data_IF_031523908658
#
_entry.id   IF_031523908658
#
_cell.length_a   1.000
_cell.length_b   1.000
_cell.length_c   1.000
_cell.angle_alpha   90.00
_cell.angle_beta   90.00
_cell.angle_gamma   90.00
#
_symmetry.space_group_name_H-M   'P 1'
#
loop_
_entity.id
_entity.type
_entity.pdbx_description
1 polymer ?
#
# COMPACT_ATOMS: atom_id res chain seq x y z
N UNK A 1 0.38 9.41 -54.17
CA UNK A 1 2.03 9.39 -53.30
C UNK A 1 1.01 10.48 -52.72
N UNK A 2 1.08 10.70 -51.26
CA UNK A 2 0.44 11.88 -50.26
C UNK A 2 1.79 12.99 -50.44
N UNK A 3 1.75 13.91 -50.78
CA UNK A 3 2.51 15.14 -50.28
C UNK A 3 2.49 15.81 -49.32
N UNK A 4 3.11 14.91 -48.35
CA UNK A 4 2.97 15.24 -46.81
C UNK A 4 4.33 16.71 -46.83
N UNK A 5 3.40 17.81 -46.15
CA UNK A 5 4.25 19.05 -46.27
C UNK A 5 4.90 18.93 -45.33
N UNK A 6 6.11 19.87 -44.87
CA UNK A 6 7.08 20.08 -44.00
C UNK A 6 5.80 21.02 -42.86
N UNK A 7 5.44 21.53 -42.87
CA UNK A 7 4.54 22.21 -42.10
C UNK A 7 3.77 21.17 -41.37
N UNK A 8 3.17 20.25 -42.35
CA UNK A 8 2.45 19.01 -41.37
C UNK A 8 3.55 18.42 -40.50
N UNK A 9 4.30 18.17 -41.09
CA UNK A 9 5.45 17.23 -39.84
C UNK A 9 5.61 17.82 -38.58
N UNK A 10 5.72 19.67 -38.79
CA UNK A 10 5.93 20.08 -37.35
C UNK A 10 4.72 20.09 -36.54
N UNK A 11 3.57 20.29 -37.26
CA UNK A 11 2.49 20.45 -36.47
C UNK A 11 2.32 18.83 -35.83
N UNK A 12 2.32 17.43 -36.18
CA UNK A 12 2.14 16.46 -35.72
C UNK A 12 3.05 16.54 -34.85
N UNK A 13 4.52 16.73 -34.54
CA UNK A 13 5.57 16.67 -33.72
C UNK A 13 5.00 17.63 -32.65
N UNK A 14 4.49 18.51 -32.98
CA UNK A 14 4.27 19.73 -32.24
C UNK A 14 2.95 19.30 -31.09
N UNK A 15 2.21 18.26 -31.88
CA UNK A 15 0.73 17.74 -31.38
C UNK A 15 1.46 16.46 -30.36
N UNK A 16 1.86 15.41 -31.28
CA UNK A 16 2.27 14.90 -29.72
C UNK A 16 3.65 15.02 -29.09
N UNK A 17 4.17 15.86 -29.11
CA UNK A 17 5.01 16.74 -28.10
C UNK A 17 4.49 17.18 -26.82
N UNK A 18 2.13 17.92 -27.46
CA UNK A 18 1.46 18.45 -26.64
C UNK A 18 0.85 16.89 -25.83
N UNK A 19 0.62 16.30 -26.47
CA UNK A 19 -0.22 14.85 -25.49
C UNK A 19 1.09 14.20 -24.63
N UNK A 20 2.18 14.37 -24.91
CA UNK A 20 2.99 13.19 -23.78
C UNK A 20 3.24 14.53 -22.81
N UNK A 21 3.41 15.78 -23.29
CA UNK A 21 3.25 16.79 -21.62
C UNK A 21 1.81 16.49 -21.05
N UNK A 22 0.72 16.07 -21.46
CA UNK A 22 -0.71 16.47 -20.63
C UNK A 22 -0.64 15.41 -20.05
N UNK A 23 -0.36 14.37 -20.51
CA UNK A 23 -0.14 13.07 -19.78
C UNK A 23 0.85 12.68 -18.81
N UNK A 24 1.72 13.73 -18.38
CA UNK A 24 2.34 14.02 -17.54
C UNK A 24 1.86 13.21 -15.98
N UNK A 25 2.01 12.54 -15.70
CA UNK A 25 0.87 12.29 -14.26
C UNK A 25 1.88 12.89 -12.87
N UNK A 26 0.64 14.38 -12.30
CA UNK A 26 1.21 15.19 -11.32
C UNK A 26 1.35 13.59 -10.53
N UNK A 27 2.97 13.92 -10.57
CA UNK A 27 3.55 13.59 -8.73
C UNK A 27 2.90 14.00 -8.03
N UNK A 28 2.12 13.01 -7.04
CA UNK A 28 1.37 13.54 -5.74
C UNK A 28 3.26 13.49 -4.84
N UNK A 29 3.23 14.66 -4.49
CA UNK A 29 4.69 14.75 -3.34
C UNK A 29 4.63 13.29 -2.87
N UNK A 30 5.58 12.38 -2.35
CA UNK A 30 5.68 11.54 -2.28
C UNK A 30 5.19 11.94 -0.81
N UNK A 31 4.02 11.65 0.35
CA UNK A 31 4.21 11.25 1.36
C UNK A 31 4.01 9.89 1.99
N UNK A 32 5.38 9.90 3.16
CA UNK A 32 5.31 8.65 3.61
C UNK A 32 4.20 8.60 4.63
N UNK A 33 3.47 7.25 4.63
CA UNK A 33 1.91 6.74 5.79
C UNK A 33 2.84 6.16 6.53
N UNK A 34 2.59 6.33 8.21
CA UNK A 34 3.29 5.81 9.36
C UNK A 34 1.32 5.42 9.67
N UNK A 35 1.71 3.83 9.95
CA UNK A 35 0.43 3.44 10.66
C UNK A 35 0.62 2.84 11.98
N UNK A 36 0.12 3.06 13.16
CA UNK A 36 0.27 2.63 14.53
C UNK A 36 -1.35 2.42 15.32
N UNK A 37 -1.43 1.19 15.95
CA UNK A 37 -3.01 0.84 15.95
C UNK A 37 -2.56 -0.94 16.53
N UNK A 38 -4.31 -1.43 16.33
CA UNK A 38 -4.24 -2.51 16.42
C UNK A 38 -4.54 -3.59 15.73
N UNK A 39 -5.13 -4.42 15.76
CA UNK A 39 -6.03 -5.19 14.78
C UNK A 39 -6.50 -4.26 13.69
N UNK A 40 -7.18 -3.56 13.73
CA UNK A 40 -8.69 -2.74 12.39
C UNK A 40 -7.06 -2.11 11.76
N UNK A 41 -6.22 -2.17 11.73
CA UNK A 41 -4.86 -1.57 11.20
C UNK A 41 -3.43 -2.50 10.82
N UNK A 42 -3.53 -3.52 11.73
CA UNK A 42 -2.42 -4.43 11.57
C UNK A 42 -3.18 -5.36 10.00
N UNK A 43 -1.40 -4.99 9.24
CA UNK A 43 -1.58 -5.46 8.10
C UNK A 43 -0.62 -6.85 7.70
N UNK A 44 -0.31 -7.67 8.90
CA UNK A 44 1.02 -8.58 9.08
C UNK A 44 1.36 -8.95 10.08
N UNK A 45 2.12 -7.59 11.08
CA UNK A 45 3.29 -7.40 12.05
C UNK A 45 3.37 -9.01 12.71
N UNK A 46 1.92 -8.95 13.00
CA UNK A 46 2.06 -10.20 13.97
C UNK A 46 2.37 -11.75 13.75
N UNK A 47 2.40 -11.77 12.17
CA UNK A 47 3.00 -13.23 11.19
C UNK A 47 4.99 -13.37 11.16
N UNK A 48 5.56 -12.25 11.98
CA UNK A 48 6.61 -12.44 12.52
C UNK A 48 6.80 -12.12 13.54
N UNK A 49 6.02 -12.02 14.56
CA UNK A 49 5.79 -12.50 16.08
C UNK A 49 5.48 -13.92 16.74
N UNK A 50 5.88 -13.77 18.42
CA UNK A 50 5.60 -14.81 18.84
C UNK A 50 3.93 -15.02 19.51
N UNK A 51 2.87 -15.05 19.22
CA UNK A 51 1.77 -14.66 19.37
C UNK A 51 0.39 -15.35 18.59
N UNK A 52 -0.44 -15.60 19.46
CA UNK A 52 -1.81 -16.33 18.79
C UNK A 52 -2.94 -15.14 18.16
N UNK A 53 -2.68 -13.84 18.25
CA UNK A 53 -3.12 -13.15 17.27
C UNK A 53 -2.92 -12.84 16.10
N UNK A 54 -3.07 -13.81 15.22
CA UNK A 54 -2.56 -13.99 13.97
C UNK A 54 -4.06 -13.65 12.88
N UNK A 55 -3.58 -13.37 11.68
CA UNK A 55 -4.57 -13.30 10.37
C UNK A 55 -3.94 -13.98 9.68
N UNK A 56 -2.98 -14.89 9.39
CA UNK A 56 -2.77 -15.88 8.60
C UNK A 56 -3.13 -17.43 8.23
N UNK A 57 -4.61 -17.15 7.84
CA UNK A 57 -5.42 -18.18 7.93
C UNK A 57 -6.87 -17.61 7.57
N UNK A 58 -7.76 -19.18 6.78
CA UNK A 58 -9.03 -18.08 6.69
C UNK A 58 -10.04 -17.88 7.55
N UNK A 59 -10.65 -16.89 7.99
CA UNK A 59 -10.99 -16.90 6.36
C UNK A 59 -10.73 -15.17 5.75
N UNK A 60 -9.47 -14.48 6.83
CA UNK A 60 -8.45 -13.81 6.43
C UNK A 60 -8.13 -13.68 4.72
N UNK A 61 -8.13 -12.32 4.54
CA UNK A 61 -7.99 -12.81 3.01
C UNK A 61 -9.15 -13.20 1.63
N UNK A 62 -10.02 -13.67 2.07
CA UNK A 62 -10.94 -14.30 1.38
C UNK A 62 -11.49 -13.24 0.17
N UNK A 63 -12.01 -12.07 0.45
CA UNK A 63 -12.05 -11.32 -0.32
C UNK A 63 -10.78 -10.09 -1.27
N UNK A 64 -9.54 -10.19 -0.78
CA UNK A 64 -8.53 -10.19 -1.14
C UNK A 64 -8.21 -10.64 -2.77
N UNK A 65 -7.27 -9.55 -3.72
CA UNK A 65 -7.31 -10.39 -5.20
C UNK A 65 -6.68 -11.29 -5.10
N UNK A 66 -5.73 -11.89 -4.13
CA UNK A 66 -4.76 -12.93 -4.17
C UNK A 66 -5.71 -14.31 -3.25
N UNK A 67 -7.16 -14.08 -2.94
CA UNK A 67 -8.06 -15.04 -2.02
C UNK A 67 -6.82 -16.03 -0.98
N UNK A 68 -6.11 -15.32 -0.56
CA UNK A 68 -4.98 -15.90 0.37
C UNK A 68 -4.72 -15.57 1.75
N UNK A 69 -4.97 -15.57 2.55
CA UNK A 69 -4.49 -14.73 3.82
C UNK A 69 -3.50 -13.79 3.82
N UNK A 70 -3.58 -12.55 4.19
CA UNK A 70 -2.57 -11.51 4.00
C UNK A 70 -2.38 -11.14 5.57
N UNK A 71 -2.29 -11.45 6.65
CA UNK A 71 -2.36 -10.58 7.81
C UNK A 71 -3.08 -9.37 8.19
N UNK A 72 -3.73 -8.91 7.75
CA UNK A 72 -5.07 -8.45 7.82
C UNK A 72 -6.10 -8.91 8.60
N UNK A 73 -6.57 -8.61 9.69
CA UNK A 73 -8.01 -9.09 10.06
C UNK A 73 -9.31 -8.70 9.99
N UNK A 74 -9.10 -8.81 8.65
CA UNK A 74 -10.18 -8.90 7.50
C UNK A 74 -10.32 -9.76 6.21
N UNK A 75 -11.65 -10.00 5.85
CA UNK A 75 -11.81 -10.56 4.95
C UNK A 75 -11.04 -9.88 3.11
N UNK A 76 -10.45 -8.66 3.33
CA UNK A 76 -9.90 -8.07 1.66
C UNK A 76 -8.98 -6.77 2.97
N UNK A 77 -9.33 -5.75 1.97
CA UNK A 77 -8.90 -4.23 2.64
C UNK A 77 -9.13 -4.05 4.14
N UNK A 78 -7.95 -3.24 4.42
CA UNK A 78 -8.20 -2.88 5.83
C UNK A 78 -8.56 -1.36 5.57
N UNK A 79 -8.25 -0.42 6.59
CA UNK A 79 -8.12 1.17 6.93
C UNK A 79 -7.06 2.02 6.76
N UNK A 80 -5.75 1.53 6.63
CA UNK A 80 -4.52 1.65 5.83
C UNK A 80 -4.49 1.76 4.11
N UNK A 81 -5.23 0.13 3.66
CA UNK A 81 -5.28 0.65 2.59
C UNK A 81 -5.73 1.09 1.60
N UNK A 82 -7.21 1.16 2.35
CA UNK A 82 -7.95 2.23 1.51
C UNK A 82 -7.50 3.53 1.68
N UNK A 83 -6.79 4.17 2.44
CA UNK A 83 -6.41 5.56 2.50
C UNK A 83 -5.22 5.23 1.68
N UNK A 84 -4.10 4.43 1.26
CA UNK A 84 -3.41 4.27 0.63
C UNK A 84 -3.76 4.20 -1.53
N UNK A 85 -5.03 3.54 -0.98
CA UNK A 85 -5.69 3.98 -2.83
C UNK A 85 -5.86 4.93 -2.97
N UNK A 86 -6.57 5.77 -1.95
CA UNK A 86 -6.59 7.02 -2.13
C UNK A 86 -5.75 8.47 -2.15
N UNK A 87 -4.35 8.05 -1.76
CA UNK A 87 -3.32 8.83 -1.87
C UNK A 87 -2.34 8.56 -3.21
N UNK A 88 -3.14 7.71 -4.04
CA UNK A 88 -2.34 7.06 -5.03
C UNK A 88 -1.12 6.19 -4.83
N UNK A 89 -0.77 5.24 -3.82
CA UNK A 89 0.12 4.56 -3.01
C UNK A 89 -0.08 3.50 -3.08
N UNK A 90 1.10 2.76 -2.74
CA UNK A 90 1.23 1.11 -1.90
C UNK A 90 0.87 1.53 -0.48
N UNK A 91 0.11 0.31 -0.17
CA UNK A 91 0.40 0.55 1.56
C UNK A 91 1.21 0.03 1.91
N UNK A 92 1.24 0.36 3.22
CA UNK A 92 2.90 0.71 3.66
C UNK A 92 3.37 -0.76 4.41
N UNK A 93 4.03 -1.18 4.04
CA UNK A 93 4.48 -2.81 4.56
C UNK A 93 4.62 -2.81 5.58
N UNK A 94 3.92 -4.13 6.66
CA UNK A 94 4.40 -4.36 8.31
C UNK A 94 6.30 -4.07 8.28
N UNK A 95 6.00 -3.42 9.82
CA UNK A 95 7.13 -2.69 10.41
C UNK A 95 8.17 -3.72 10.09
N UNK A 96 8.02 -5.55 10.67
CA UNK A 96 8.57 -6.83 10.87
C UNK A 96 8.71 -7.53 9.41
N UNK A 97 8.06 -6.94 8.41
CA UNK A 97 8.91 -7.37 6.95
C UNK A 97 10.24 -7.27 6.80
N UNK A 98 10.74 -8.59 6.18
CA UNK A 98 12.40 -8.49 5.64
C UNK A 98 11.92 -7.66 4.50
N UNK A 99 11.02 -7.66 3.43
CA UNK A 99 10.83 -6.49 2.40
C UNK A 99 11.04 -5.19 2.39
N UNK A 100 10.96 -4.88 3.64
CA UNK A 100 10.45 -3.18 4.39
C UNK A 100 11.74 -2.70 4.14
N UNK A 101 12.26 -2.27 3.47
CA UNK A 101 13.85 -1.68 2.83
C UNK A 101 13.74 -0.84 1.04
N UNK A 102 15.16 -0.06 1.43
CA UNK A 102 14.89 1.14 0.22
C UNK A 102 13.97 1.83 0.13
N UNK A 103 13.36 1.60 -1.27
CA UNK A 103 11.93 2.92 -1.83
C UNK A 103 10.97 2.66 -0.70
N UNK A 104 10.69 1.10 -0.38
CA UNK A 104 9.41 0.79 0.32
C UNK A 104 9.45 1.49 1.82
N UNK A 105 10.71 1.67 2.39
CA UNK A 105 10.56 2.18 3.49
C UNK A 105 10.67 4.04 3.34
N UNK A 106 10.52 4.15 2.35
CA UNK A 106 10.61 5.67 1.58
C UNK A 106 9.31 6.32 1.89
N UNK A 107 7.79 4.96 1.73
CA UNK A 107 6.54 4.93 1.43
C UNK A 107 6.07 4.88 2.80
N UNK A 108 6.95 4.85 4.14
CA UNK A 108 6.48 4.25 5.43
C UNK A 108 6.56 3.31 5.90
N UNK A 109 5.52 2.90 6.87
CA UNK A 109 5.61 1.53 7.62
C UNK A 109 4.59 1.44 8.51
N UNK A 110 3.81 0.14 8.71
CA UNK A 110 2.75 -0.28 9.50
C UNK A 110 3.85 -0.78 10.58
N UNK A 111 3.00 0.12 12.15
CA UNK A 111 4.10 -0.42 13.06
C UNK A 111 2.26 -1.06 13.87
N UNK A 112 1.35 -1.11 13.46
CA UNK A 112 0.32 -1.66 14.78
C UNK A 112 0.38 -3.18 14.78
N UNK A 113 -0.17 -3.74 15.97
CA UNK A 113 -0.22 -4.95 15.90
C UNK A 113 -1.40 -5.73 17.00
N UNK A 114 -1.85 -6.74 16.47
CA UNK A 114 -3.08 -7.11 16.99
C UNK A 114 -2.72 -7.47 18.44
N UNK A 115 -3.86 -7.55 19.08
CA UNK A 115 -4.08 -7.89 20.55
C UNK A 115 -3.09 -6.65 21.49
N UNK A 116 -2.18 -5.71 20.76
CA UNK A 116 -1.96 -4.90 21.64
C UNK A 116 -2.92 -4.31 22.37
N UNK A 117 -2.21 -3.74 23.67
CA UNK A 117 -3.68 -2.55 24.45
C UNK A 117 -2.72 -1.23 25.12
N UNK A 118 -3.10 -0.58 25.08
CA UNK A 118 -2.72 0.50 25.92
C UNK A 118 -2.40 0.07 27.14
N UNK A 119 -2.67 -0.71 28.21
CA UNK A 119 -1.57 -0.82 29.17
C UNK A 119 -1.35 -2.25 28.85
N UNK A 120 -0.07 -2.49 29.82
CA UNK A 120 0.89 -4.10 30.06
C UNK A 120 -0.19 -4.98 29.89
N UNK A 121 -0.82 -4.53 31.05
CA UNK A 121 -1.88 -5.53 31.50
C UNK A 121 -3.31 -6.06 30.57
N UNK A 122 -3.09 -5.20 29.37
CA UNK A 122 -4.24 -5.44 28.23
C UNK A 122 -3.84 -6.09 27.28
N UNK A 123 -2.38 -6.45 26.92
CA UNK A 123 -1.97 -6.98 26.00
C UNK A 123 -1.60 -8.44 26.21
N UNK A 124 -1.40 -8.79 27.17
CA UNK A 124 -0.57 -10.39 27.83
C UNK A 124 -1.62 -11.67 27.57
N UNK A 125 -2.86 -10.95 27.13
CA UNK A 125 -4.13 -12.05 26.60
C UNK A 125 -3.41 -13.03 25.48
N UNK A 126 -2.62 -12.08 24.58
CA UNK A 126 -2.10 -12.40 23.19
C UNK A 126 -0.55 -13.00 22.53
N UNK A 127 0.19 -13.12 24.20
CA UNK A 127 1.79 -13.01 23.52
C UNK A 127 1.64 -15.05 24.47
#
# INVERSE_FOLDING_TARGET
MLNVSFSSIIFVALALIVVAFVNVPLHAEARAFFVFGDSLVDNGNNDFLVTTARADSPPYGIDFPTHRPTGRFSNGLNIPDLISEHMGMESPLPYLSPLLKGDKLLNGANFASAGIGILNDTGVQFV
#
